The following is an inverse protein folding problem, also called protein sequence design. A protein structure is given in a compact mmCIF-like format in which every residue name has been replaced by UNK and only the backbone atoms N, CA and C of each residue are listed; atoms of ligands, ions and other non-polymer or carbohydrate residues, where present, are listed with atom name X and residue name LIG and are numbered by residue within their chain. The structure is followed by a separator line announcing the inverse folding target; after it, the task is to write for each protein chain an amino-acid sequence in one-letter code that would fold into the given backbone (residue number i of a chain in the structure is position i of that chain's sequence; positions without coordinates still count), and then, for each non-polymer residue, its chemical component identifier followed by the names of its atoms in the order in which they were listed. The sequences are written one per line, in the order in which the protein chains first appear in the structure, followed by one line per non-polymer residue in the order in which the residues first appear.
data_IF_794827091780
#
_entry.id   IF_794827091780
#
_cell.length_a   1.000
_cell.length_b   1.000
_cell.length_c   1.000
_cell.angle_alpha   90.00
_cell.angle_beta   90.00
_cell.angle_gamma   90.00
#
_symmetry.space_group_name_H-M   'P 1'
#
loop_
_entity.id
_entity.type
_entity.pdbx_description
1 polymer ?
#
# COMPACT_ATOMS: atom_id res chain seq x y z
N UNK A 1 -13.08 1.05 -6.07
CA UNK A 1 -14.23 1.69 -4.92
C UNK A 1 -14.72 0.81 -3.46
N UNK A 2 -15.00 -0.38 -4.52
CA UNK A 2 -15.35 -1.70 -3.24
C UNK A 2 -14.45 -1.53 -1.74
N UNK A 3 -13.11 -0.78 -1.77
CA UNK A 3 -12.99 -1.02 -0.49
C UNK A 3 -12.88 0.31 0.26
N UNK A 4 -13.47 1.52 -0.22
CA UNK A 4 -13.61 2.57 0.11
C UNK A 4 -14.46 2.81 1.55
N UNK A 5 -14.04 2.77 3.11
CA UNK A 5 -14.85 2.85 4.23
C UNK A 5 -14.70 0.99 4.72
N UNK A 6 -13.87 0.65 4.30
CA UNK A 6 -13.39 -0.72 4.59
C UNK A 6 -13.05 -0.83 6.11
N UNK A 7 -13.35 -1.97 6.49
CA UNK A 7 -12.66 -2.14 7.79
C UNK A 7 -10.98 -1.88 7.84
N UNK A 8 -10.38 -2.63 6.66
CA UNK A 8 -8.93 -2.35 6.27
C UNK A 8 -8.43 -0.89 6.10
N UNK A 9 -9.50 -0.22 5.37
CA UNK A 9 -9.13 1.14 5.69
C UNK A 9 -9.36 1.94 6.61
N UNK A 10 -10.19 1.80 7.42
CA UNK A 10 -10.64 2.11 8.73
C UNK A 10 -9.36 1.86 10.01
N UNK A 11 -8.80 0.68 10.22
CA UNK A 11 -8.07 0.14 10.90
C UNK A 11 -6.52 0.53 10.46
N UNK A 12 -6.34 1.07 8.99
CA UNK A 12 -5.01 2.11 8.48
C UNK A 12 -5.44 3.03 9.03
N UNK A 13 -6.18 3.38 8.46
CA UNK A 13 -6.58 5.04 9.53
C UNK A 13 -6.31 5.17 10.85
N UNK A 14 -6.73 4.29 11.68
CA UNK A 14 -6.83 4.07 12.82
C UNK A 14 -5.41 4.21 13.46
N UNK A 15 -4.83 3.25 12.90
CA UNK A 15 -3.10 2.94 13.08
C UNK A 15 -2.36 4.04 13.33
N UNK A 16 -2.71 5.20 12.33
CA UNK A 16 -2.05 6.15 11.80
C UNK A 16 -2.43 7.39 13.22
N UNK A 17 -3.82 7.40 13.52
CA UNK A 17 -3.89 8.03 14.45
C UNK A 17 -3.62 7.84 15.75
N UNK A 18 -3.37 6.34 16.03
CA UNK A 18 -2.76 5.55 17.07
C UNK A 18 -1.09 6.58 17.67
N UNK A 19 -0.49 5.91 16.45
CA UNK A 19 0.77 6.75 16.37
C UNK A 19 0.89 7.78 16.79
N UNK A 20 0.44 8.85 15.86
CA UNK A 20 0.26 10.36 16.13
C UNK A 20 -0.50 10.42 17.61
N UNK A 21 -1.16 9.81 18.19
CA UNK A 21 -1.32 10.36 19.21
C UNK A 21 -0.82 10.08 20.18
N UNK A 22 0.55 8.92 19.99
CA UNK A 22 1.53 8.78 21.81
C UNK A 22 3.02 8.85 21.01
N UNK A 23 3.54 9.99 21.46
CA UNK A 23 4.44 10.67 21.25
C UNK A 23 5.72 10.06 21.75
N UNK A 24 5.62 9.28 22.54
CA UNK A 24 6.96 8.40 22.87
C UNK A 24 7.24 7.62 21.30
N UNK A 25 6.46 7.13 20.79
CA UNK A 25 7.17 6.51 19.41
C UNK A 25 7.49 7.45 18.51
N UNK A 26 7.09 8.46 18.42
CA UNK A 26 7.55 9.45 17.29
C UNK A 26 7.02 10.79 17.87
N UNK A 27 8.43 11.20 18.79
CA UNK A 27 8.03 12.68 19.00
C UNK A 27 8.06 13.98 18.49
N UNK A 28 8.63 13.63 17.55
CA UNK A 28 9.07 14.57 16.52
C UNK A 28 9.01 14.73 15.18
N UNK A 29 7.61 13.83 14.83
CA UNK A 29 6.98 13.33 13.51
C UNK A 29 5.07 12.86 13.31
N UNK A 30 4.71 13.57 12.74
CA UNK A 30 3.58 12.87 12.46
C UNK A 30 3.35 12.25 11.06
N UNK A 31 2.92 11.03 11.44
CA UNK A 31 2.53 10.56 10.25
C UNK A 31 1.67 11.00 9.23
N UNK A 32 1.57 11.14 7.79
CA UNK A 32 0.07 11.43 7.28
C UNK A 32 0.42 10.25 6.06
N UNK A 33 -1.13 10.35 5.39
CA UNK A 33 -1.13 9.28 4.10
C UNK A 33 -1.84 9.61 3.24
N UNK A 34 -1.46 8.66 1.90
CA UNK A 34 -2.83 9.34 0.92
C UNK A 34 -3.03 7.96 0.45
N UNK A 35 -4.41 7.25 0.26
CA UNK A 35 -5.23 6.46 0.11
C UNK A 35 -5.44 7.03 -1.14
N UNK A 36 -5.48 6.02 -1.99
CA UNK A 36 -5.66 5.75 -3.91
C UNK A 36 -6.66 4.48 -3.69
N UNK A 37 -7.84 5.17 -4.51
CA UNK A 37 -8.47 3.45 -4.79
C UNK A 37 -7.95 2.92 -6.50
N UNK A 38 -8.45 1.75 -6.30
CA UNK A 38 -8.21 1.20 -7.76
C UNK A 38 -9.24 0.05 -7.77
N UNK A 39 -9.18 -0.11 -9.13
CA UNK A 39 -10.39 -1.08 -9.84
C UNK A 39 -9.52 -2.75 -9.14
N UNK A 40 -9.71 -3.31 -9.14
CA UNK A 40 -9.67 -5.09 -8.98
C UNK A 40 -9.16 -5.65 -10.10
N UNK A 41 -8.85 -5.11 -11.43
CA UNK A 41 -8.72 -6.04 -12.24
C UNK A 41 -7.90 -4.91 -13.17
N UNK A 42 -7.21 -3.91 -12.60
CA UNK A 42 -6.83 -2.51 -13.80
C UNK A 42 -5.32 -2.61 -13.36
N UNK A 43 -4.63 -3.38 -13.09
CA UNK A 43 -2.87 -3.42 -13.02
C UNK A 43 -2.01 -2.33 -13.55
N UNK A 44 -2.86 -1.52 -14.47
CA UNK A 44 -1.98 -0.28 -15.10
C UNK A 44 -2.39 0.88 -14.42
N UNK A 45 -3.77 1.10 -13.89
CA UNK A 45 -4.10 2.10 -13.01
C UNK A 45 -3.70 2.01 -11.59
N UNK A 46 -3.48 0.45 -10.66
CA UNK A 46 -2.59 0.47 -9.31
C UNK A 46 -1.26 0.62 -9.68
N UNK A 47 -0.32 0.28 -11.01
CA UNK A 47 0.89 1.15 -10.77
C UNK A 47 1.25 2.34 -11.13
N UNK A 48 0.48 3.09 -12.06
CA UNK A 48 0.18 4.49 -12.04
C UNK A 48 -0.58 5.53 -10.84
N UNK A 49 -1.02 4.82 -9.72
CA UNK A 49 -1.41 5.41 -8.53
C UNK A 49 -0.28 4.79 -8.00
N UNK A 50 0.55 3.94 -7.35
CA UNK A 50 1.70 4.18 -6.96
C UNK A 50 2.87 4.58 -7.41
N UNK A 51 3.08 4.78 -8.77
CA UNK A 51 4.38 6.00 -9.28
C UNK A 51 3.70 7.37 -8.69
N UNK A 52 2.55 7.80 -8.75
CA UNK A 52 1.94 9.15 -8.24
C UNK A 52 2.04 9.49 -6.93
N UNK A 53 2.24 8.26 -6.18
CA UNK A 53 2.42 8.14 -4.45
C UNK A 53 4.06 8.20 -4.32
N UNK A 54 4.66 7.71 -5.19
CA UNK A 54 6.34 7.15 -4.98
C UNK A 54 6.67 8.77 -5.41
N UNK A 55 6.15 9.43 -6.36
CA UNK A 55 6.43 10.65 -6.90
C UNK A 55 6.26 11.90 -6.00
N UNK A 56 5.13 11.60 -4.68
CA UNK A 56 5.11 12.38 -3.83
C UNK A 56 5.50 12.22 -2.80
N UNK A 57 6.52 11.34 -2.80
CA UNK A 57 7.70 11.03 -1.50
C UNK A 57 6.80 10.59 -1.02
N UNK A 58 6.29 8.92 -0.86
CA UNK A 58 5.53 8.45 0.69
C UNK A 58 6.98 7.35 0.85
N UNK A 59 6.96 7.38 2.08
CA UNK A 59 8.07 6.12 2.75
C UNK A 59 7.85 4.95 2.47
N UNK A 60 6.60 4.70 2.13
CA UNK A 60 5.90 3.17 2.08
C UNK A 60 4.92 2.88 1.01
N UNK A 61 4.56 1.70 0.96
CA UNK A 61 3.55 1.54 -0.04
C UNK A 61 2.39 0.31 0.47
N UNK A 62 1.50 0.44 1.11
CA UNK A 62 0.32 -0.56 1.89
C UNK A 62 -0.48 -1.28 0.84
N UNK A 63 -0.45 -2.34 0.78
CA UNK A 63 -1.24 -2.85 -0.14
C UNK A 63 -0.89 -2.41 -1.90
N UNK A 64 -1.75 -3.21 -2.67
CA UNK A 64 -3.20 -3.89 -2.86
C UNK A 64 -2.98 -4.97 -1.86
N UNK A 65 -4.01 -5.80 -1.31
CA UNK A 65 -4.50 -6.66 -0.78
C UNK A 65 -4.88 -7.92 -1.85
N UNK A 66 -5.46 -7.49 -3.03
CA UNK A 66 -5.48 -8.51 -4.11
C UNK A 66 -4.19 -8.76 -5.13
N UNK A 67 -3.42 -10.12 -4.78
CA UNK A 67 -2.47 -10.84 -5.46
C UNK A 67 -2.12 -10.09 -6.87
N UNK A 68 -2.99 -10.51 -7.85
CA UNK A 68 -2.45 -9.91 -9.31
C UNK A 68 -1.85 -8.70 -8.74
N UNK A 69 -2.61 -7.18 -8.82
CA UNK A 69 -2.44 -6.25 -8.80
C UNK A 69 -1.31 -5.83 -7.44
N UNK A 70 -1.39 -6.24 -6.63
CA UNK A 70 0.34 -6.38 -5.47
C UNK A 70 1.35 -7.03 -6.16
N UNK A 71 1.33 -7.99 -6.49
CA UNK A 71 2.74 -8.26 -7.88
C UNK A 71 2.98 -6.89 -8.96
N UNK A 72 2.57 -6.00 -9.38
CA UNK A 72 2.59 -5.46 -10.21
C UNK A 72 3.14 -3.60 -9.23
N UNK A 73 2.54 -3.74 -8.36
CA UNK A 73 2.46 -2.79 -7.44
C UNK A 73 4.28 -3.20 -6.40
N UNK A 74 4.44 -4.60 -5.84
CA UNK A 74 5.83 -4.60 -5.50
C UNK A 74 7.22 -4.61 -6.30
N UNK A 75 6.67 -5.25 -7.96
CA UNK A 75 7.92 -5.06 -8.83
C UNK A 75 8.19 -3.28 -8.65
N UNK A 76 7.17 -2.45 -8.79
CA UNK A 76 7.48 -1.25 -8.95
C UNK A 76 8.37 -0.79 -7.69
N UNK A 77 8.03 -1.11 -6.39
CA UNK A 77 8.79 -0.79 -4.96
C UNK A 77 9.96 -1.37 -5.11
N UNK A 78 9.74 -2.99 -5.60
CA UNK A 78 11.68 -3.59 -5.16
C UNK A 78 12.25 -2.70 -6.65
N UNK A 79 12.03 -1.83 -7.62
CA UNK A 79 12.55 -1.13 -8.78
C UNK A 79 12.92 0.29 -7.77
N UNK A 80 12.53 0.77 -7.07
CA UNK A 80 12.98 1.79 -6.40
C UNK A 80 12.99 1.81 -5.13
N UNK A 81 13.32 1.10 -4.33
CA UNK A 81 13.72 0.61 -3.03
C UNK A 81 12.75 0.78 -1.94
N UNK A 82 11.62 0.64 -2.37
CA UNK A 82 10.24 1.70 -1.51
C UNK A 82 9.52 0.46 -0.81
N UNK A 83 9.87 0.13 0.37
CA UNK A 83 8.76 -0.61 1.63
C UNK A 83 7.67 -0.64 1.15
N UNK A 84 7.00 -1.98 0.99
CA UNK A 84 5.96 -3.08 0.07
C UNK A 84 5.35 -3.46 1.21
N UNK A 85 4.24 -3.27 1.85
CA UNK A 85 3.53 -3.92 3.42
C UNK A 85 1.86 -4.53 2.41
N UNK A 86 2.01 -5.63 2.72
CA UNK A 86 0.46 -6.13 2.26
C UNK A 86 -0.07 -7.15 3.33
N UNK A 87 -1.17 -6.96 3.64
CA UNK A 87 -1.82 -7.65 4.58
C UNK A 87 -2.87 -8.43 3.44
N UNK A 88 -2.05 -9.85 3.28
CA UNK A 88 -2.99 -10.75 2.36
C UNK A 88 -2.70 -12.03 3.41
N UNK A 89 -4.13 -12.81 3.14
CA UNK A 89 -4.04 -14.82 3.81
C UNK A 89 -3.63 -15.17 2.51
N UNK A 90 -2.40 -15.56 2.02
CA UNK A 90 -1.86 -16.29 1.08
C UNK A 90 -2.34 -17.95 1.23
N UNK A 91 -3.13 -18.75 0.69
CA UNK A 91 -3.63 -20.05 0.91
C UNK A 91 -2.10 -20.71 0.07
N UNK A 92 -1.73 -20.34 -1.04
CA UNK A 92 -1.01 -20.66 -2.31
C UNK A 92 0.42 -20.23 -2.31
N UNK A 93 1.73 -20.64 -2.48
CA UNK A 93 2.71 -20.29 -2.73
C UNK A 93 3.14 -19.42 -3.86
N UNK A 94 3.17 -18.17 -3.70
CA UNK A 94 3.94 -17.14 -5.10
C UNK A 94 4.40 -18.31 -6.30
N UNK A 95 3.87 -17.94 -7.62
CA UNK A 95 4.37 -17.77 -8.18
C UNK A 95 4.37 -16.59 -9.31
N UNK A 96 6.11 -16.29 -8.80
CA UNK A 96 6.25 -14.61 -9.47
C UNK A 96 6.61 -15.05 -10.71
N UNK A 97 5.27 -15.02 -11.32
CA UNK A 97 5.31 -14.54 -13.06
C UNK A 97 5.79 -12.80 -12.93
N UNK A 98 6.80 -12.75 -13.67
CA UNK A 98 7.48 -11.68 -13.71
C UNK A 98 6.58 -11.10 -14.44
N UNK A 99 6.52 -10.02 -14.27
CA UNK A 99 5.63 -8.93 -15.73
C UNK A 99 7.39 -8.74 -16.56
N UNK A 100 6.30 -9.15 -17.97
CA UNK A 100 7.79 -8.61 -19.11
C UNK A 100 7.98 -7.22 -18.64
#
# INVERSE_FOLDING_TARGET
EDQKESPTELAFKYAVYSINRDRSILPNTTLIYDIQYVPKDDSFHASKKACLQVSSGVSAIFGPQDALLGSHVQSLCDALDIPHIESRVDMEPEMKEFSI
#
